data_IF_171973045272
#
_entry.id   IF_171973045272
#
_cell.length_a   1.000
_cell.length_b   1.000
_cell.length_c   1.000
_cell.angle_alpha   90.00
_cell.angle_beta   90.00
_cell.angle_gamma   90.00
#
_symmetry.space_group_name_H-M   'P 1'
#
loop_
_entity.id
_entity.type
_entity.pdbx_description
1 polymer ?
#
# COMPACT_ATOMS: atom_id res chain seq x y z
N UNK A 1 62.78 37.17 -15.47
CA UNK A 1 61.16 35.97 -16.03
C UNK A 1 60.50 35.60 -15.50
N UNK A 2 59.40 36.06 -15.37
CA UNK A 2 58.20 35.37 -14.16
C UNK A 2 56.95 34.99 -14.92
N UNK A 3 56.86 33.83 -14.99
CA UNK A 3 55.61 33.59 -15.95
C UNK A 3 54.31 34.00 -15.38
N UNK A 4 53.58 34.95 -16.27
CA UNK A 4 51.93 34.87 -16.21
C UNK A 4 51.43 33.29 -16.69
N UNK A 5 50.82 33.09 -15.48
CA UNK A 5 49.86 32.12 -15.32
C UNK A 5 48.19 32.73 -15.95
N UNK A 6 48.46 32.70 -16.76
CA UNK A 6 46.85 33.35 -17.38
C UNK A 6 45.81 32.53 -16.64
N UNK A 7 44.84 32.63 -16.03
CA UNK A 7 43.95 31.90 -15.56
C UNK A 7 43.18 32.42 -16.36
N UNK A 8 42.90 31.07 -17.95
CA UNK A 8 41.67 30.90 -18.68
C UNK A 8 40.56 30.78 -17.60
N UNK A 9 39.77 31.01 -17.65
CA UNK A 9 38.16 31.00 -17.38
C UNK A 9 37.69 29.37 -17.96
N UNK A 10 37.75 28.46 -17.39
CA UNK A 10 36.87 27.02 -18.12
C UNK A 10 35.99 27.81 -19.12
N UNK A 11 35.79 27.34 -20.38
CA UNK A 11 34.69 27.87 -21.00
C UNK A 11 34.25 26.78 -21.68
N UNK A 12 33.32 26.27 -20.50
CA UNK A 12 31.43 25.67 -21.01
C UNK A 12 30.85 25.96 -20.15
N UNK A 13 29.72 26.71 -20.59
CA UNK A 13 28.44 27.23 -19.96
C UNK A 13 27.48 25.86 -20.30
N UNK A 14 27.80 24.33 -19.93
CA UNK A 14 26.83 23.98 -20.08
C UNK A 14 26.19 23.33 -18.71
N UNK A 15 25.21 24.01 -18.10
CA UNK A 15 25.05 23.11 -16.76
C UNK A 15 24.69 21.41 -17.25
N UNK A 16 25.11 20.82 -16.20
CA UNK A 16 25.01 19.40 -16.65
C UNK A 16 23.68 19.18 -16.55
N UNK A 17 22.47 18.84 -17.28
CA UNK A 17 21.39 17.93 -17.30
C UNK A 17 21.53 17.05 -16.27
N UNK A 18 20.27 17.25 -15.27
CA UNK A 18 19.94 16.05 -13.78
C UNK A 18 19.62 14.99 -14.81
N UNK A 19 20.81 13.93 -13.72
CA UNK A 19 20.22 13.00 -13.87
C UNK A 19 18.88 12.26 -13.33
N UNK A 20 18.06 11.96 -14.15
CA UNK A 20 16.83 10.92 -13.61
C UNK A 20 16.91 10.00 -13.91
N UNK A 21 17.51 8.98 -13.82
CA UNK A 21 17.84 7.84 -13.85
C UNK A 21 17.01 7.28 -12.69
N UNK A 22 17.43 7.72 -11.29
CA UNK A 22 16.89 7.24 -9.88
C UNK A 22 15.26 7.46 -10.00
N UNK A 23 14.91 8.57 -10.47
CA UNK A 23 12.97 8.77 -10.92
C UNK A 23 12.80 7.94 -11.70
N UNK A 24 12.82 7.55 -12.67
CA UNK A 24 12.28 6.88 -13.57
C UNK A 24 12.43 5.45 -13.18
N UNK A 25 13.61 4.84 -12.52
CA UNK A 25 13.42 3.39 -12.34
C UNK A 25 12.41 3.25 -10.99
N UNK A 26 12.51 4.15 -10.24
CA UNK A 26 11.42 4.26 -8.41
C UNK A 26 9.90 4.14 -9.64
N UNK A 27 9.44 5.08 -10.44
CA UNK A 27 8.40 5.43 -10.63
C UNK A 27 7.86 3.95 -11.61
N UNK A 28 9.20 3.79 -12.39
CA UNK A 28 8.80 2.17 -12.97
C UNK A 28 8.68 0.71 -11.88
N UNK A 29 9.35 0.96 -10.98
CA UNK A 29 9.05 -0.09 -9.95
C UNK A 29 8.15 -0.15 -9.48
N UNK A 30 7.52 1.11 -8.53
CA UNK A 30 6.25 1.61 -8.19
C UNK A 30 5.16 1.32 -9.10
N UNK A 31 4.90 1.71 -10.54
CA UNK A 31 3.92 1.30 -11.18
C UNK A 31 3.88 0.17 -11.69
N UNK A 32 4.96 -0.64 -11.99
CA UNK A 32 4.80 -2.32 -12.68
C UNK A 32 4.41 -2.75 -11.31
N UNK A 33 5.06 -3.01 -10.23
CA UNK A 33 4.16 -3.93 -8.82
C UNK A 33 2.82 -3.29 -8.76
N UNK A 34 2.09 -2.05 -8.55
CA UNK A 34 1.12 -1.99 -8.35
C UNK A 34 0.48 -3.08 -9.63
N UNK A 35 0.45 -2.54 -10.55
CA UNK A 35 0.11 -3.15 -12.01
C UNK A 35 -0.08 -4.84 -11.69
N UNK A 36 0.94 -5.49 -11.45
CA UNK A 36 1.31 -7.01 -11.03
C UNK A 36 0.29 -7.19 -9.69
N UNK A 37 0.49 -6.54 -8.56
CA UNK A 37 -0.27 -6.79 -7.52
C UNK A 37 -1.83 -6.58 -7.75
N UNK A 38 -2.61 -5.43 -8.76
CA UNK A 38 -3.59 -5.68 -9.03
C UNK A 38 -3.97 -6.92 -9.75
N UNK A 39 -3.53 -6.89 -10.82
CA UNK A 39 -3.74 -8.71 -11.71
C UNK A 39 -3.18 -10.05 -10.72
N UNK A 40 -2.44 -10.11 -9.67
CA UNK A 40 -2.70 -10.93 -8.52
C UNK A 40 -4.35 -11.05 -7.84
N UNK A 41 -3.97 -10.08 -7.64
CA UNK A 41 -5.09 -9.82 -6.28
C UNK A 41 -6.88 -10.06 -6.93
N UNK A 42 -6.61 -9.80 -8.47
CA UNK A 42 -7.87 -10.04 -9.23
C UNK A 42 -8.08 -11.79 -9.53
N UNK A 43 -7.16 -12.46 -9.62
CA UNK A 43 -7.09 -13.97 -10.18
C UNK A 43 -7.58 -14.53 -8.84
N UNK A 44 -6.86 -14.10 -7.47
CA UNK A 44 -7.22 -14.66 -6.28
C UNK A 44 -8.73 -14.17 -6.15
N UNK A 45 -9.44 -13.50 -6.36
CA UNK A 45 -10.95 -13.02 -5.68
C UNK A 45 -11.65 -13.91 -5.63
N UNK A 46 -11.56 -15.04 -6.22
CA UNK A 46 -12.66 -16.30 -6.39
C UNK A 46 -11.65 -17.45 -6.08
N UNK A 47 -10.67 -17.67 -5.31
CA UNK A 47 -9.91 -18.78 -5.08
C UNK A 47 -9.41 -18.97 -3.79
N UNK A 48 -9.94 -20.08 -3.00
CA UNK A 48 -9.70 -20.09 -2.01
C UNK A 48 -8.25 -19.64 -1.53
N UNK A 49 -7.59 -19.06 -0.91
CA UNK A 49 -5.61 -18.45 -0.90
C UNK A 49 -5.55 -19.34 0.74
N UNK A 50 -3.96 -20.58 0.63
CA UNK A 50 -3.27 -20.68 1.62
C UNK A 50 -3.35 -19.56 2.87
N UNK A 51 -2.78 -19.57 3.49
CA UNK A 51 -3.16 -18.99 4.73
C UNK A 51 -1.19 -18.57 4.69
N UNK A 52 -0.21 -19.06 4.66
CA UNK A 52 0.98 -18.88 4.25
C UNK A 52 1.34 -17.52 2.59
N UNK A 53 0.47 -18.13 1.34
CA UNK A 53 0.22 -16.87 0.56
C UNK A 53 -0.43 -15.78 0.96
N UNK A 54 -1.35 -15.82 1.58
CA UNK A 54 -2.28 -14.45 2.00
C UNK A 54 -1.42 -13.71 2.95
N UNK A 55 -0.66 -14.26 4.05
CA UNK A 55 0.55 -13.64 4.74
C UNK A 55 1.27 -12.87 3.42
N UNK A 56 2.15 -13.49 2.52
CA UNK A 56 2.87 -13.11 1.60
C UNK A 56 2.47 -12.06 0.97
N UNK A 57 1.50 -12.16 0.23
CA UNK A 57 0.60 -10.95 -0.22
C UNK A 57 0.28 -9.80 0.53
N UNK A 58 -0.38 -10.22 1.68
CA UNK A 58 -0.54 -8.83 2.50
C UNK A 58 0.72 -7.81 3.08
N UNK A 59 1.51 -8.77 3.38
CA UNK A 59 3.05 -8.16 3.54
C UNK A 59 3.68 -7.51 2.58
N UNK A 60 3.56 -8.18 1.34
CA UNK A 60 4.05 -7.09 0.17
C UNK A 60 3.39 -5.61 -0.56
N UNK A 61 1.88 -5.86 -0.08
CA UNK A 61 1.20 -4.33 -0.15
C UNK A 61 1.64 -3.79 1.08
N UNK A 62 1.59 -3.98 2.30
CA UNK A 62 2.16 -3.08 3.08
C UNK A 62 3.61 -2.37 2.47
N UNK A 63 4.65 -3.25 1.93
CA UNK A 63 5.93 -2.70 1.92
C UNK A 63 5.77 -1.92 0.21
N UNK A 64 5.02 -2.12 -0.70
CA UNK A 64 4.49 -1.48 -1.66
C UNK A 64 3.94 -0.20 -1.25
N UNK A 65 3.22 -0.18 -0.38
CA UNK A 65 2.60 1.35 0.32
C UNK A 65 3.43 2.17 0.93
N UNK A 66 4.21 1.30 1.84
CA UNK A 66 5.30 1.78 1.70
C UNK A 66 6.68 2.68 1.38
N UNK A 67 6.66 1.79 0.21
CA UNK A 67 7.90 2.82 -0.56
C UNK A 67 7.19 3.37 -0.97
N UNK A 68 5.58 3.86 -1.85
CA UNK A 68 5.42 4.70 -2.45
C UNK A 68 5.41 6.34 -1.80
N UNK A 69 5.03 5.70 -0.43
CA UNK A 69 4.81 6.97 0.68
C UNK A 69 5.96 7.73 0.74
N UNK A 70 7.07 6.90 1.15
CA UNK A 70 8.45 7.13 1.53
C UNK A 70 9.37 7.72 -0.11
N UNK A 71 9.05 7.47 -1.09
CA UNK A 71 8.79 7.75 -2.52
C UNK A 71 8.53 9.05 -2.27
N UNK A 72 7.22 9.60 -2.24
CA UNK A 72 6.59 10.96 -1.91
C UNK A 72 6.77 11.66 -1.30
N UNK A 73 6.98 11.19 0.16
CA UNK A 73 7.91 12.10 0.78
C UNK A 73 8.91 12.88 0.51
N UNK A 74 10.01 11.84 0.07
CA UNK A 74 11.21 12.70 -0.59
C UNK A 74 10.63 13.59 -1.86
N UNK A 75 9.83 13.15 -2.39
CA UNK A 75 9.81 14.53 -3.62
C UNK A 75 9.03 15.69 -2.77
N UNK A 76 8.09 15.55 -1.90
CA UNK A 76 7.53 16.84 -0.75
C UNK A 76 8.49 17.67 -0.16
N UNK A 77 9.54 16.87 0.51
CA UNK A 77 10.30 17.15 1.32
C UNK A 77 11.20 17.74 0.75
N UNK A 78 11.81 17.52 -0.25
CA UNK A 78 13.29 17.78 -0.86
C UNK A 78 13.06 18.07 -2.16
N UNK A 79 12.62 16.99 -3.29
CA UNK A 79 12.43 17.45 -4.96
C UNK A 79 11.97 18.66 -4.91
N UNK A 80 10.77 18.85 -4.64
CA UNK A 80 9.79 19.98 -5.30
C UNK A 80 10.62 21.52 -4.54
N UNK A 81 10.39 21.41 -3.36
CA UNK A 81 11.79 22.39 -3.14
C UNK A 81 12.33 23.33 -3.39
N UNK A 82 13.25 22.35 -3.96
CA UNK A 82 14.52 22.19 -4.87
C UNK A 82 14.33 22.98 -5.86
N UNK A 83 13.44 22.56 -6.92
CA UNK A 83 13.05 23.20 -8.56
C UNK A 83 12.02 24.21 -7.98
N UNK A 84 11.85 24.26 -7.18
CA UNK A 84 10.77 25.82 -6.35
C UNK A 84 12.23 26.98 -6.57
N UNK A 85 12.82 26.81 -5.37
CA UNK A 85 14.42 27.05 -5.36
C UNK A 85 14.88 27.66 -7.05
N UNK A 86 14.81 26.71 -7.44
CA UNK A 86 15.95 27.20 -8.89
C UNK A 86 15.08 27.64 -10.15
N UNK A 87 13.51 27.15 -10.55
CA UNK A 87 12.64 27.29 -11.53
C UNK A 87 11.73 28.80 -11.16
N UNK A 88 11.91 28.95 -9.80
CA UNK A 88 10.62 30.06 -9.24
C UNK A 88 9.41 30.03 -9.39
N UNK A 89 8.52 31.05 -9.73
CA UNK A 89 7.54 30.99 -10.08
C UNK A 89 6.76 30.47 -11.24
N UNK A 90 7.83 29.79 -12.41
CA UNK A 90 7.80 29.29 -13.96
C UNK A 90 6.94 28.03 -13.78
N UNK A 91 6.93 27.44 -12.38
CA UNK A 91 6.34 26.23 -12.67
C UNK A 91 5.47 26.57 -11.19
N UNK A 92 4.12 25.91 -11.45
CA UNK A 92 3.53 25.40 -10.48
C UNK A 92 3.63 23.80 -9.91
N UNK A 93 3.71 23.61 -8.59
CA UNK A 93 4.35 21.93 -8.36
C UNK A 93 2.69 21.57 -7.20
N UNK A 94 2.26 22.55 -7.03
CA UNK A 94 1.15 22.30 -6.12
C UNK A 94 0.00 21.11 -6.58
N UNK A 95 -0.35 20.66 -8.13
CA UNK A 95 -1.35 19.52 -7.91
C UNK A 95 -0.23 18.38 -7.75
N UNK A 96 1.37 18.15 -7.91
CA UNK A 96 1.85 17.05 -7.46
C UNK A 96 1.81 16.27 -6.03
N UNK A 97 1.86 17.25 -5.21
CA UNK A 97 1.65 17.61 -3.70
C UNK A 97 0.20 17.33 -3.17
N UNK A 98 -0.95 17.80 -3.91
CA UNK A 98 -2.19 17.62 -3.58
C UNK A 98 -2.71 16.32 -4.38
N UNK A 99 -2.10 15.25 -5.39
CA UNK A 99 -2.15 14.32 -5.39
C UNK A 99 -2.01 13.27 -4.82
N UNK A 100 -0.46 13.67 -4.19
CA UNK A 100 -0.10 12.31 -2.94
C UNK A 100 -0.13 12.76 -2.23
N UNK A 101 -1.22 14.21 -1.21
CA UNK A 101 -2.21 13.74 0.07
C UNK A 101 -3.57 13.13 -0.44
N UNK A 102 -3.75 12.75 -1.54
CA UNK A 102 -5.63 12.51 -2.28
C UNK A 102 -4.60 10.65 -2.42
N UNK A 103 -3.91 10.36 -2.67
CA UNK A 103 -3.57 9.00 -2.70
C UNK A 103 -3.26 8.22 -1.08
N UNK A 104 -2.56 9.18 0.19
CA UNK A 104 -3.01 8.56 1.14
C UNK A 104 -3.97 7.88 1.94
N UNK A 105 -5.20 8.41 2.15
CA UNK A 105 -6.26 7.80 2.14
C UNK A 105 -6.34 6.70 1.82
N UNK A 106 -6.19 6.33 0.15
CA UNK A 106 -6.03 5.20 -0.41
C UNK A 106 -5.40 3.83 -0.08
N UNK A 107 -3.97 4.26 -0.07
CA UNK A 107 -3.10 3.51 0.49
C UNK A 107 -3.41 2.92 2.12
N UNK A 108 -3.82 3.96 2.53
CA UNK A 108 -4.48 3.57 4.22
C UNK A 108 -5.79 2.47 4.20
N UNK A 109 -6.55 2.31 3.47
CA UNK A 109 -7.75 2.09 2.88
C UNK A 109 -6.85 -0.18 2.88
N UNK A 110 -5.81 0.39 1.29
CA UNK A 110 -4.96 -0.80 1.30
C UNK A 110 -4.29 -1.78 2.64
N UNK A 111 -4.01 -0.76 3.12
CA UNK A 111 -3.15 -1.16 4.40
C UNK A 111 -4.07 -2.20 5.14
N UNK A 112 -4.97 -1.62 5.75
CA UNK A 112 -6.36 -2.04 5.95
C UNK A 112 -6.56 -3.95 5.76
N UNK A 113 -7.10 -3.10 4.56
CA UNK A 113 -7.52 -4.48 3.62
C UNK A 113 -7.14 -5.52 3.95
N UNK A 114 -5.19 -5.47 3.61
CA UNK A 114 -4.62 -6.84 3.58
C UNK A 114 -4.00 -7.06 5.16
N UNK A 115 -4.58 -6.41 5.97
CA UNK A 115 -3.97 -6.68 7.24
C UNK A 115 -5.35 -7.87 7.68
N UNK A 116 -6.48 -7.20 7.33
CA UNK A 116 -7.90 -8.10 7.65
C UNK A 116 -7.83 -9.42 6.81
N UNK A 117 -7.32 -9.25 5.24
CA UNK A 117 -7.45 -10.53 4.05
C UNK A 117 -6.15 -11.37 5.06
N UNK A 118 -5.58 -11.13 5.56
CA UNK A 118 -3.84 -11.80 5.78
C UNK A 118 -5.00 -13.38 7.19
N UNK A 119 -5.79 -12.79 7.78
CA UNK A 119 -6.02 -13.40 8.84
C UNK A 119 -7.22 -14.11 8.61
N UNK A 120 -8.27 -13.67 7.35
CA UNK A 120 -8.91 -14.09 6.97
C UNK A 120 -8.93 -14.01 5.37
N UNK A 121 -8.49 -15.15 4.74
CA UNK A 121 -8.16 -14.85 3.37
C UNK A 121 -9.30 -15.90 2.48
N UNK A 122 -10.95 -15.02 2.55
CA UNK A 122 -11.60 -15.69 2.02
C UNK A 122 -12.05 -15.16 0.51
N UNK A 123 -12.32 -15.71 -0.60
CA UNK A 123 -13.18 -15.35 -1.82
C UNK A 123 -13.68 -14.04 -1.26
N UNK A 124 -14.08 -12.79 -2.49
CA UNK A 124 -14.89 -11.98 -2.60
C UNK A 124 -16.17 -12.99 -2.92
N UNK A 125 -17.20 -12.99 -1.74
CA UNK A 125 -18.15 -13.82 -1.56
C UNK A 125 -18.35 -15.25 -0.70
N UNK A 126 -17.42 -15.54 0.12
CA UNK A 126 -17.20 -16.36 0.92
C UNK A 126 -18.42 -15.78 2.35
N UNK A 127 -19.66 -15.97 1.86
CA UNK A 127 -20.94 -16.32 2.80
C UNK A 127 -21.00 -16.83 3.79
N UNK A 128 -20.71 -16.44 4.99
CA UNK A 128 -20.68 -17.80 5.63
C UNK A 128 -22.23 -18.41 5.21
N UNK A 129 -21.77 -19.84 4.90
CA UNK A 129 -22.70 -20.68 5.08
C UNK A 129 -22.93 -21.10 6.01
N UNK A 130 -23.91 -20.37 6.93
CA UNK A 130 -24.55 -20.89 8.34
C UNK A 130 -25.31 -21.90 8.03
N UNK A 131 -24.81 -23.39 8.24
CA UNK A 131 -25.03 -24.34 7.52
C UNK A 131 -26.21 -24.42 9.38
N UNK A 132 -27.38 -24.58 8.75
CA UNK A 132 -28.33 -24.73 9.95
C UNK A 132 -28.23 -26.37 10.86
N UNK A 133 -27.34 -26.99 10.62
CA UNK A 133 -27.13 -28.06 11.38
C UNK A 133 -26.44 -28.10 12.53
N UNK A 134 -26.07 -27.60 13.72
CA UNK A 134 -26.06 -27.23 15.11
C UNK A 134 -26.66 -26.79 15.61
N UNK A 135 -27.97 -26.46 15.50
CA UNK A 135 -28.42 -26.23 17.29
C UNK A 135 -28.85 -27.83 18.32
N UNK A 136 -27.84 -28.05 19.13
CA UNK A 136 -28.59 -28.81 19.77
C UNK A 136 -27.72 -28.32 21.07
N UNK A 137 -28.44 -27.24 21.81
CA UNK A 137 -28.38 -27.34 23.38
C UNK A 137 -29.48 -28.24 24.06
N UNK A 138 -28.96 -29.50 24.61
CA UNK A 138 -29.62 -30.03 25.36
C UNK A 138 -29.72 -29.63 26.66
N UNK A 139 -30.86 -28.91 26.87
CA UNK A 139 -31.35 -28.71 28.29
C UNK A 139 -32.01 -29.75 29.07
N UNK A 140 -31.28 -30.81 30.18
CA UNK A 140 -32.10 -31.57 30.61
C UNK A 140 -32.47 -30.88 31.91
N UNK A 141 -33.58 -30.64 32.07
CA UNK A 141 -34.73 -30.52 32.68
C UNK A 141 -35.50 -32.01 33.87
N UNK A 142 -35.30 -32.19 34.26
CA UNK A 142 -35.95 -33.39 34.76
C UNK A 142 -37.41 -32.81 35.50
N UNK A 143 -38.37 -33.41 35.56
CA UNK A 143 -39.61 -32.99 36.33
C UNK A 143 -39.34 -33.78 38.01
N UNK A 144 -39.52 -33.29 39.01
CA UNK A 144 -40.16 -34.00 40.21
C UNK A 144 -41.51 -34.82 39.65
N UNK A 145 -40.87 -35.87 40.40
CA UNK A 145 -41.87 -36.77 41.02
C UNK A 145 -42.79 -36.92 41.75
N UNK A 146 -44.32 -36.59 41.06
CA UNK A 146 -45.76 -36.71 41.57
C UNK A 146 -45.90 -37.83 43.12
N UNK A 147 -45.82 -37.56 44.18
CA UNK A 147 -45.95 -38.62 45.17
C UNK A 147 -47.98 -38.78 45.43
N UNK A 148 -47.77 -40.31 45.49
CA UNK A 148 -49.22 -40.49 45.57
C UNK A 148 -49.74 -40.36 46.90
N UNK A 149 -50.47 -39.70 47.16
CA UNK A 149 -51.10 -40.03 48.86
C UNK A 149 -53.31 -40.06 48.31
N UNK A 150 -53.44 -41.03 48.45
CA UNK A 150 -54.83 -41.39 48.49
C UNK A 150 -55.42 -41.40 49.64
N UNK A 151 -56.66 -41.10 50.43
CA UNK A 151 -57.63 -41.60 51.48
C UNK A 151 -58.22 -42.71 50.62
#
# INVERSE_FOLDING_TARGET
MSNSTSLTPPSSTSEPVPDLTGMRLSHRALTGDITRLAELLASLAHTDVPEPRARAVAAYIHQDNAAVRHHHHNEDDTLWPLIALSAGHTIDLTPHVDEHSALDPLQDTCDEAAARWRTRPTARGGSRRCSPRSVTCSSSTSPPRSGTSSL
#
